data_IF_171944908907
#
_entry.id   IF_171944908907
#
_cell.length_a   1.000
_cell.length_b   1.000
_cell.length_c   1.000
_cell.angle_alpha   90.00
_cell.angle_beta   90.00
_cell.angle_gamma   90.00
#
_symmetry.space_group_name_H-M   'P 1'
#
loop_
_entity.id
_entity.type
_entity.pdbx_description
1 polymer ?
#
# COMPACT_ATOMS: atom_id res chain seq x y z
N UNK A 1 -2.18 -1.15 25.49
CA UNK A 1 -3.31 -1.02 23.86
C UNK A 1 -2.46 -1.05 22.68
N UNK A 2 -2.98 -1.95 22.09
CA UNK A 2 -2.04 -2.06 20.63
C UNK A 2 -2.21 -0.89 19.33
N UNK A 3 -1.57 -0.89 18.94
CA UNK A 3 -1.46 0.81 17.96
C UNK A 3 -0.95 -0.07 16.78
N UNK A 4 -1.88 -0.17 15.72
CA UNK A 4 -1.42 -0.17 14.42
C UNK A 4 -1.68 0.62 13.22
N UNK A 5 -0.87 1.50 12.39
CA UNK A 5 -0.57 2.33 11.93
C UNK A 5 -1.15 1.37 10.36
N UNK A 6 -2.31 2.12 9.76
CA UNK A 6 -2.22 1.39 7.83
C UNK A 6 -1.90 2.71 7.53
N UNK A 7 -0.90 2.66 6.24
CA UNK A 7 -0.25 3.90 5.45
C UNK A 7 -0.55 3.47 3.92
N UNK A 8 -1.20 4.56 3.26
CA UNK A 8 -1.54 4.23 1.74
C UNK A 8 -1.08 5.60 1.46
N UNK A 9 -0.90 5.27 -0.02
CA UNK A 9 -0.56 7.12 -1.13
C UNK A 9 -1.60 8.24 -1.27
N UNK A 10 -3.00 7.43 -1.01
CA UNK A 10 -3.70 8.60 -1.50
C UNK A 10 -5.27 8.03 -0.13
N UNK A 11 -5.68 9.45 -0.15
CA UNK A 11 -7.45 9.03 0.18
C UNK A 11 -8.15 8.02 -0.07
N UNK A 12 -8.09 7.97 -1.34
CA UNK A 12 -9.08 6.68 -1.58
C UNK A 12 -8.52 5.15 -1.42
N UNK A 13 -6.93 5.06 -1.41
CA UNK A 13 -6.74 3.99 -0.89
C UNK A 13 -7.08 3.58 0.25
N UNK A 14 -7.15 4.70 1.34
CA UNK A 14 -7.91 4.24 2.85
C UNK A 14 -8.94 4.24 3.02
N UNK A 15 -9.81 4.42 1.95
CA UNK A 15 -10.97 4.63 2.21
C UNK A 15 -11.87 3.28 2.54
N UNK A 16 -11.39 1.93 1.69
CA UNK A 16 -11.57 0.94 2.34
C UNK A 16 -11.49 0.50 3.65
N UNK A 17 -10.04 0.56 4.39
CA UNK A 17 -9.84 0.46 5.88
C UNK A 17 -10.71 1.38 6.72
N UNK A 18 -10.98 2.70 6.30
CA UNK A 18 -11.64 3.93 6.92
C UNK A 18 -13.33 3.74 7.29
N UNK A 19 -13.57 2.69 5.90
CA UNK A 19 -15.23 2.29 6.08
C UNK A 19 -15.78 1.29 7.36
N UNK A 20 -15.06 0.50 6.97
CA UNK A 20 -14.83 -0.45 8.12
C UNK A 20 -14.47 -0.06 9.70
N UNK A 21 -13.36 0.71 9.67
CA UNK A 21 -13.24 1.11 11.15
C UNK A 21 -14.67 2.12 11.33
N UNK A 22 -15.12 2.79 10.21
CA UNK A 22 -16.35 3.81 10.95
C UNK A 22 -17.60 2.54 11.25
N UNK A 23 -17.53 1.63 10.23
CA UNK A 23 -18.65 0.70 10.83
C UNK A 23 -18.59 -0.18 12.25
N UNK A 24 -17.40 0.05 12.52
CA UNK A 24 -16.90 -0.62 13.97
C UNK A 24 -17.01 0.59 15.25
N UNK A 25 -17.32 1.64 14.59
CA UNK A 25 -17.25 3.02 15.89
C UNK A 25 -17.45 4.26 15.22
N UNK A 26 -16.74 5.42 15.56
CA UNK A 26 -16.39 6.84 15.64
C UNK A 26 -15.12 6.65 15.33
N UNK A 27 -14.83 7.68 14.25
CA UNK A 27 -13.71 8.15 13.71
C UNK A 27 -12.97 9.61 14.10
N UNK A 28 -12.04 9.82 14.33
CA UNK A 28 -11.34 11.06 14.81
C UNK A 28 -10.46 11.38 13.89
N UNK A 29 -10.28 12.89 13.25
CA UNK A 29 -9.69 13.01 12.35
C UNK A 29 -8.42 13.76 13.37
N UNK A 30 -6.71 13.29 12.57
CA UNK A 30 -5.88 14.24 13.16
C UNK A 30 -4.99 14.96 12.05
N UNK A 31 -3.82 15.14 12.82
CA UNK A 31 -2.81 14.91 11.94
C UNK A 31 -1.32 14.45 12.57
N UNK A 32 -0.57 14.00 11.84
CA UNK A 32 0.65 13.49 11.88
C UNK A 32 1.98 13.88 11.75
N UNK A 33 2.38 15.46 12.16
CA UNK A 33 3.50 16.28 11.21
C UNK A 33 2.31 17.10 10.42
N UNK A 34 2.68 17.33 9.11
CA UNK A 34 2.05 17.44 7.89
C UNK A 34 0.84 16.27 7.21
N UNK A 35 0.45 15.03 7.93
CA UNK A 35 0.12 13.93 7.25
C UNK A 35 -1.30 13.96 7.63
N UNK A 36 -1.92 13.75 6.54
CA UNK A 36 -3.83 13.65 7.11
C UNK A 36 -3.85 12.43 7.82
N UNK A 37 -4.25 12.15 8.87
CA UNK A 37 -4.27 10.91 10.28
C UNK A 37 -5.80 10.42 10.20
N UNK A 38 -6.65 9.43 10.83
CA UNK A 38 -7.49 9.11 11.30
C UNK A 38 -7.31 8.12 11.89
N UNK A 39 -8.30 8.17 12.90
CA UNK A 39 -7.97 6.79 14.27
C UNK A 39 -9.20 6.49 14.82
N UNK A 40 -9.16 5.62 14.69
CA UNK A 40 -10.40 4.56 14.75
C UNK A 40 -10.07 3.63 16.31
N UNK A 41 -11.14 2.44 16.04
CA UNK A 41 -10.58 1.45 17.21
C UNK A 41 -11.48 0.26 17.13
N UNK A 42 -10.82 -0.74 17.35
CA UNK A 42 -11.02 -2.25 16.61
C UNK A 42 -10.53 -2.79 18.47
N UNK A 43 -12.02 -3.32 18.98
CA UNK A 43 -11.27 -3.79 20.30
C UNK A 43 -10.63 -2.86 21.41
N UNK A 44 -9.53 -4.11 21.42
CA UNK A 44 -8.34 -3.33 22.02
C UNK A 44 -7.22 -2.84 21.32
N UNK A 45 -7.47 -2.63 20.02
CA UNK A 45 -6.29 -2.50 19.02
C UNK A 45 -6.93 -0.39 18.67
N UNK A 46 -6.19 0.11 18.67
CA UNK A 46 -6.16 1.72 17.90
C UNK A 46 -5.43 1.44 16.76
N UNK A 47 -6.36 1.59 15.84
CA UNK A 47 -5.93 1.80 14.27
C UNK A 47 -5.88 3.23 13.81
N UNK A 48 -4.22 3.28 13.21
CA UNK A 48 -3.89 4.76 12.78
C UNK A 48 -4.04 4.73 11.36
N UNK A 49 -5.00 5.51 10.47
CA UNK A 49 -5.01 5.67 9.02
C UNK A 49 -4.02 6.92 8.49
N UNK A 50 -3.10 7.02 7.87
CA UNK A 50 -2.08 7.67 7.26
C UNK A 50 -1.90 7.91 5.88
N UNK A 51 -2.48 9.30 5.30
CA UNK A 51 -2.33 9.15 4.07
C UNK A 51 -0.86 9.92 3.61
N UNK A 52 0.04 8.93 3.18
CA UNK A 52 1.31 9.51 2.69
C UNK A 52 1.67 10.00 1.85
N UNK A 53 0.64 10.45 0.84
CA UNK A 53 1.29 10.75 -0.47
C UNK A 53 2.06 9.83 -1.16
N UNK A 54 1.66 9.99 -2.30
CA UNK A 54 2.23 9.34 -3.93
C UNK A 54 3.80 9.12 -3.68
N UNK A 55 4.92 8.03 -3.96
CA UNK A 55 6.16 7.96 -4.16
C UNK A 55 6.78 8.00 -2.40
N UNK A 56 8.32 7.31 -3.05
CA UNK A 56 9.09 6.95 -1.99
C UNK A 56 9.54 7.72 -0.66
N UNK A 57 9.66 9.40 -1.01
CA UNK A 57 10.16 10.37 -0.70
C UNK A 57 8.60 10.38 0.47
N UNK A 58 7.44 10.67 -0.13
CA UNK A 58 6.59 11.24 0.99
C UNK A 58 6.47 9.90 1.61
N UNK A 59 6.12 8.16 1.25
CA UNK A 59 5.97 7.62 2.21
C UNK A 59 7.22 7.59 3.31
N UNK A 60 8.70 8.16 3.01
CA UNK A 60 9.78 7.88 4.35
C UNK A 60 9.50 8.86 5.05
N UNK A 61 9.08 9.94 5.11
CA UNK A 61 8.76 11.35 5.83
C UNK A 61 7.46 10.97 6.04
N UNK A 62 6.24 10.58 5.64
CA UNK A 62 4.88 10.05 6.35
C UNK A 62 4.88 8.60 7.17
N UNK A 63 6.42 8.04 7.32
CA UNK A 63 6.32 6.91 8.07
C UNK A 63 7.56 7.23 9.40
N UNK A 64 8.49 7.60 9.47
CA UNK A 64 8.82 8.66 9.91
C UNK A 64 8.50 9.37 10.98
N UNK A 65 7.37 10.90 9.90
CA UNK A 65 6.56 11.29 11.57
C UNK A 65 5.77 9.85 12.33
N UNK A 66 5.44 9.05 11.88
CA UNK A 66 4.14 8.02 12.55
C UNK A 66 5.53 7.01 13.82
N UNK A 67 6.26 6.65 13.38
CA UNK A 67 7.54 5.95 14.30
C UNK A 67 7.43 7.05 15.38
N UNK A 68 8.07 8.23 14.98
CA UNK A 68 7.99 9.72 16.11
C UNK A 68 6.75 10.21 17.02
N UNK A 69 5.63 9.71 16.38
CA UNK A 69 4.30 10.09 17.34
C UNK A 69 3.26 9.64 17.64
N UNK A 70 3.68 7.81 17.18
CA UNK A 70 2.58 7.12 17.30
C UNK A 70 3.21 5.99 17.64
N UNK A 71 4.36 5.67 17.63
CA UNK A 71 5.68 4.21 17.85
C UNK A 71 4.48 3.01 17.76
N UNK A 72 3.64 2.38 16.67
CA UNK A 72 2.87 2.00 16.30
C UNK A 72 3.97 0.11 16.67
N UNK A 73 2.77 -0.87 17.21
CA UNK A 73 3.12 -1.84 17.54
C UNK A 73 3.29 -2.75 16.43
N UNK A 74 2.58 -2.72 15.02
CA UNK A 74 2.47 -3.05 13.55
C UNK A 74 2.39 -1.69 12.56
N UNK A 75 2.85 -1.79 11.48
CA UNK A 75 2.47 -0.76 9.97
C UNK A 75 2.07 -1.56 8.69
N UNK A 76 0.85 -1.60 8.33
CA UNK A 76 0.42 -2.28 7.23
C UNK A 76 0.38 -1.00 6.03
N UNK A 77 1.30 -1.78 5.00
CA UNK A 77 0.70 -0.71 3.46
C UNK A 77 0.22 -1.47 2.98
N UNK A 78 -1.19 -0.72 2.50
CA UNK A 78 -2.07 -0.60 1.86
C UNK A 78 -2.04 0.42 0.47
N UNK A 79 -3.24 -0.32 -0.74
CA UNK A 79 -3.17 0.43 -1.54
C UNK A 79 -3.43 -0.55 -2.88
N UNK A 80 -2.65 0.06 -4.20
CA UNK A 80 -3.41 -0.69 -5.21
C UNK A 80 -1.39 -0.78 -5.82
N UNK A 81 -1.90 -1.64 -6.80
CA UNK A 81 -0.09 -2.25 -7.27
C UNK A 81 -0.25 -2.77 -8.78
N UNK A 82 0.37 -2.30 -9.98
CA UNK A 82 0.96 -2.85 -11.16
C UNK A 82 0.90 -4.32 -10.88
N UNK A 83 0.24 -5.47 -11.46
CA UNK A 83 0.11 -6.88 -11.85
C UNK A 83 2.07 -6.52 -12.58
N UNK A 84 2.77 -7.67 -12.15
CA UNK A 84 3.93 -8.62 -12.45
C UNK A 84 3.26 -9.88 -13.29
N UNK A 85 2.52 -10.48 -12.49
CA UNK A 85 2.06 -11.69 -12.51
C UNK A 85 0.77 -12.23 -13.46
N UNK A 86 0.21 -13.24 -13.46
CA UNK A 86 -0.78 -13.44 -14.63
C UNK A 86 -2.29 -12.68 -13.57
N UNK A 87 -2.08 -12.18 -12.19
CA UNK A 87 -3.22 -12.35 -11.44
C UNK A 87 -4.22 -11.06 -12.19
N UNK A 88 -5.43 -10.98 -12.13
CA UNK A 88 -6.48 -10.25 -12.58
C UNK A 88 -6.48 -8.74 -11.70
N UNK A 89 -7.17 -8.04 -12.55
CA UNK A 89 -7.61 -6.63 -11.93
C UNK A 89 -8.26 -6.93 -10.53
N UNK A 90 -8.05 -6.81 -9.72
CA UNK A 90 -8.64 -6.48 -8.05
C UNK A 90 -8.36 -7.87 -7.59
N UNK A 91 -7.58 -8.61 -8.01
CA UNK A 91 -6.65 -9.53 -7.22
C UNK A 91 -5.96 -8.82 -5.92
N UNK A 92 -5.93 -9.92 -4.56
CA UNK A 92 -4.79 -9.17 -3.57
C UNK A 92 -3.54 -9.84 -3.70
N UNK A 93 -2.90 -9.02 -3.65
CA UNK A 93 -1.54 -9.43 -3.52
C UNK A 93 -0.97 -8.84 -1.92
N UNK A 94 -0.82 -10.29 -1.75
CA UNK A 94 0.24 -10.37 -0.31
C UNK A 94 1.73 -10.46 -0.09
N UNK A 95 2.11 -9.29 0.29
CA UNK A 95 3.31 -9.34 0.04
C UNK A 95 4.39 -10.26 0.82
N UNK A 96 5.13 -11.01 0.63
CA UNK A 96 6.12 -12.19 1.06
C UNK A 96 7.33 -11.37 1.24
N UNK A 97 7.99 -11.03 0.52
CA UNK A 97 9.51 -10.08 0.62
C UNK A 97 9.43 -8.20 0.17
N UNK A 98 9.60 -7.94 0.44
CA UNK A 98 9.65 -6.23 -0.32
C UNK A 98 11.38 -6.05 -0.81
N UNK A 99 11.57 -5.69 -2.11
CA UNK A 99 12.38 -5.80 -2.98
C UNK A 99 12.65 -3.99 -3.21
N UNK A 100 13.60 -3.35 -2.92
CA UNK A 100 13.89 -1.80 -3.44
C UNK A 100 14.56 -1.66 -4.86
N UNK A 101 14.23 -1.42 -5.91
CA UNK A 101 14.29 -0.96 -7.06
C UNK A 101 14.74 0.15 -7.20
N UNK A 102 14.35 1.15 -6.76
CA UNK A 102 14.43 2.65 -6.47
C UNK A 102 15.74 2.90 -8.12
N UNK A 103 16.81 2.31 -7.57
CA UNK A 103 17.76 2.77 -8.40
C UNK A 103 18.38 1.21 -9.33
N UNK A 104 17.16 0.48 -9.93
CA UNK A 104 17.38 -0.25 -11.07
C UNK A 104 18.29 -1.68 -10.35
N UNK A 105 18.66 -1.52 -9.28
CA UNK A 105 19.65 -2.50 -8.61
C UNK A 105 18.98 -3.26 -7.38
N UNK A 106 19.12 -4.78 -7.65
CA UNK A 106 18.57 -5.65 -6.48
C UNK A 106 19.12 -5.50 -5.12
N UNK A 107 18.17 -5.13 -4.22
CA UNK A 107 18.57 -4.68 -2.57
C UNK A 107 18.56 -5.90 -2.38
N UNK A 108 18.80 -6.30 -0.96
CA UNK A 108 18.35 -7.51 -0.04
C UNK A 108 16.67 -7.25 0.23
N UNK A 109 16.21 -8.35 0.22
CA UNK A 109 14.66 -8.34 0.35
C UNK A 109 14.57 -8.30 1.78
N UNK A 110 13.74 -7.22 2.33
CA UNK A 110 13.04 -6.82 3.52
C UNK A 110 11.81 -7.98 3.74
N UNK A 111 12.24 -8.88 4.67
CA UNK A 111 10.85 -9.68 4.94
C UNK A 111 9.58 -9.14 5.80
N UNK A 112 8.35 -9.84 5.60
CA UNK A 112 7.45 -9.04 6.22
C UNK A 112 7.16 -10.18 6.92
N UNK A 113 6.06 -9.51 8.49
CA UNK A 113 5.49 -10.79 9.28
C UNK A 113 5.11 -11.28 9.44
N UNK A 114 5.51 -13.23 9.83
CA UNK A 114 4.88 -14.01 9.25
C UNK A 114 3.35 -14.32 9.70
N UNK A 115 3.53 -13.73 11.41
CA UNK A 115 1.74 -13.86 11.90
C UNK A 115 0.94 -12.55 10.95
N UNK A 116 1.75 -11.68 11.02
CA UNK A 116 0.79 -10.68 9.88
C UNK A 116 0.16 -11.52 8.73
N UNK A 117 1.17 -11.64 7.85
CA UNK A 117 1.09 -12.11 6.64
C UNK A 117 -0.05 -13.61 6.70
N UNK A 118 -0.03 -14.55 7.90
CA UNK A 118 -0.94 -15.58 7.76
C UNK A 118 -2.34 -14.94 8.49
N UNK A 119 -2.71 -14.05 8.57
CA UNK A 119 -3.72 -13.56 9.15
C UNK A 119 -4.31 -12.39 8.04
N UNK A 120 -3.93 -12.13 7.13
CA UNK A 120 -4.34 -11.27 6.29
C UNK A 120 -4.31 -12.51 4.92
N UNK A 121 -3.77 -13.54 4.76
CA UNK A 121 -3.92 -15.00 4.26
C UNK A 121 -5.72 -15.95 4.57
N UNK A 122 -5.99 -15.82 5.76
CA UNK A 122 -7.28 -15.92 6.19
C UNK A 122 -7.89 -15.29 5.99
N UNK A 123 -7.90 -13.82 6.29
CA UNK A 123 -8.90 -12.60 6.04
C UNK A 123 -9.03 -12.52 4.39
N UNK A 124 -8.19 -13.15 3.70
CA UNK A 124 -8.40 -12.87 2.27
C UNK A 124 -9.00 -13.94 1.88
N UNK A 125 -9.12 -15.04 2.03
CA UNK A 125 -9.89 -16.28 2.16
C UNK A 125 -11.23 -15.86 2.65
N UNK A 126 -11.81 -15.60 3.49
CA UNK A 126 -13.27 -15.55 3.81
C UNK A 126 -13.95 -14.64 3.38
N UNK A 127 -12.90 -13.44 3.03
CA UNK A 127 -13.51 -12.36 2.21
C UNK A 127 -13.91 -12.68 0.68
N UNK A 128 -13.71 -13.93 0.28
CA UNK A 128 -13.66 -15.09 -0.93
C UNK A 128 -13.34 -13.92 -2.06
N UNK A 129 -12.12 -13.39 -1.82
CA UNK A 129 -11.54 -12.41 -2.69
C UNK A 129 -10.51 -12.91 -3.37
N UNK A 130 -10.10 -13.02 -4.94
CA UNK A 130 -9.11 -13.89 -5.61
C UNK A 130 -7.91 -13.03 -4.80
N UNK A 131 -6.81 -13.95 -4.38
CA UNK A 131 -5.50 -13.67 -3.72
C UNK A 131 -4.44 -14.33 -4.12
N UNK A 132 -3.06 -13.59 -4.29
CA UNK A 132 -2.03 -14.98 -3.88
C UNK A 132 -0.90 -13.83 -3.45
N UNK A 133 0.17 -14.46 -3.03
CA UNK A 133 1.35 -14.22 -2.07
C UNK A 133 2.37 -14.27 -3.00
N UNK A 134 3.60 -13.01 -2.56
CA UNK A 134 5.16 -13.27 -3.68
C UNK A 134 5.32 -12.27 -3.38
N UNK A 135 6.80 -12.13 -4.13
CA UNK A 135 7.60 -10.48 -3.89
C UNK A 135 7.10 -9.68 -4.26
N UNK A 136 7.21 -8.31 -4.00
CA UNK A 136 6.45 -7.12 -4.13
C UNK A 136 8.28 -6.20 -4.61
N UNK A 137 8.29 -5.46 -5.66
CA UNK A 137 9.68 -4.75 -5.71
C UNK A 137 8.60 -3.15 -5.84
N UNK A 138 9.44 -2.54 -5.20
CA UNK A 138 9.20 -0.75 -5.20
C UNK A 138 10.36 -0.15 -6.09
N UNK A 139 9.99 0.86 -6.50
CA UNK A 139 10.32 1.44 -7.80
C UNK A 139 10.19 3.20 -7.84
N UNK A 140 10.96 3.68 -8.73
CA UNK A 140 11.09 5.44 -8.20
C UNK A 140 10.11 5.98 -9.48
N UNK A 141 9.24 5.44 -10.13
CA UNK A 141 8.01 6.03 -11.31
C UNK A 141 7.58 4.84 -11.47
N UNK A 142 5.94 5.37 -11.95
CA UNK A 142 5.10 4.97 -12.62
C UNK A 142 5.79 3.89 -13.79
N UNK A 143 5.61 2.60 -13.67
CA UNK A 143 5.66 1.71 -14.87
C UNK A 143 4.26 1.47 -16.03
N UNK A 144 4.47 2.65 -16.56
CA UNK A 144 3.11 2.42 -17.52
C UNK A 144 2.81 1.49 -18.67
N UNK A 145 4.37 0.83 -19.20
CA UNK A 145 4.24 0.26 -20.34
C UNK A 145 4.11 -1.21 -20.26
N UNK A 146 2.86 -2.03 -21.18
CA UNK A 146 3.37 -3.87 -20.71
C UNK A 146 4.80 -4.54 -21.15
N UNK A 147 5.51 -3.35 -22.07
CA UNK A 147 6.68 -4.05 -22.31
C UNK A 147 7.75 -4.16 -20.83
N UNK A 148 7.45 -2.68 -20.24
CA UNK A 148 8.57 -2.32 -19.00
C UNK A 148 7.72 -3.50 -18.12
N UNK A 149 6.95 -3.56 -17.65
CA UNK A 149 6.01 -4.53 -16.92
C UNK A 149 6.73 -6.12 -16.81
N UNK A 150 7.04 -6.19 -17.67
CA UNK A 150 7.23 -7.48 -18.06
C UNK A 150 8.41 -7.68 -18.48
N UNK A 151 9.57 -6.95 -19.07
CA UNK A 151 10.84 -6.72 -18.49
C UNK A 151 11.06 -6.71 -17.01
N UNK A 152 10.75 -6.01 -16.07
CA UNK A 152 10.82 -5.67 -14.85
C UNK A 152 10.08 -7.25 -14.34
N UNK A 153 9.25 -7.82 -14.64
CA UNK A 153 9.21 -9.17 -13.97
C UNK A 153 10.04 -10.10 -14.48
N UNK A 154 10.57 -10.27 -15.34
CA UNK A 154 11.61 -11.13 -15.84
C UNK A 154 12.60 -11.04 -14.62
N UNK A 155 13.38 -9.39 -14.77
CA UNK A 155 14.29 -9.27 -14.14
C UNK A 155 14.63 -9.36 -12.48
N UNK A 156 13.09 -9.72 -11.61
CA UNK A 156 13.16 -9.34 -10.60
C UNK A 156 12.61 -10.78 -10.16
N UNK A 157 11.80 -11.72 -10.43
CA UNK A 157 10.87 -12.46 -10.33
C UNK A 157 9.58 -11.74 -9.40
N UNK A 158 9.52 -10.70 -9.09
CA UNK A 158 8.26 -10.10 -8.17
C UNK A 158 6.98 -10.31 -8.98
N UNK A 159 5.84 -10.53 -8.43
CA UNK A 159 4.45 -10.44 -8.78
C UNK A 159 3.65 -8.73 -8.98
N UNK A 160 4.57 -8.17 -8.36
CA UNK A 160 3.78 -6.50 -8.03
C UNK A 160 4.99 -5.47 -8.16
N UNK A 161 4.14 -4.52 -8.48
CA UNK A 161 5.25 -3.58 -8.32
C UNK A 161 4.60 -2.50 -7.73
N UNK A 162 5.29 -1.16 -7.04
CA UNK A 162 4.59 -0.16 -6.46
C UNK A 162 5.98 1.05 -6.29
N UNK A 163 5.54 2.19 -5.30
CA UNK A 163 6.58 3.07 -5.42
C UNK A 163 7.21 3.87 -3.88
N UNK A 164 5.60 2.92 -3.00
CA UNK A 164 6.07 2.70 -1.28
C UNK A 164 6.49 1.81 -0.35
N UNK A 165 5.99 0.79 -0.53
CA UNK A 165 6.15 -0.49 0.15
C UNK A 165 7.75 -0.64 0.73
N UNK A 166 8.75 -0.49 -0.12
CA UNK A 166 10.03 -0.80 0.20
C UNK A 166 10.70 -0.01 1.57
N UNK A 167 10.19 1.48 1.26
CA UNK A 167 10.52 2.84 2.07
C UNK A 167 10.06 2.42 3.52
N UNK A 168 8.87 2.12 2.93
CA UNK A 168 7.63 2.05 4.11
C UNK A 168 8.57 0.87 5.21
N UNK A 169 8.58 -0.79 4.91
CA UNK A 169 9.13 -1.74 4.78
C UNK A 169 10.86 -1.54 6.07
N UNK A 170 11.49 -0.87 5.17
CA UNK A 170 12.75 -0.49 5.12
C UNK A 170 12.65 0.23 6.47
N UNK A 171 11.96 1.17 6.71
CA UNK A 171 11.90 2.32 7.83
C UNK A 171 11.83 0.86 9.48
N UNK A 172 10.21 0.04 9.09
CA UNK A 172 9.75 -0.80 9.80
C UNK A 172 10.99 -1.41 10.46
N UNK A 173 11.96 -2.12 9.28
CA UNK A 173 12.92 -3.04 9.53
C UNK A 173 13.70 -2.49 10.61
N UNK A 174 14.19 -1.54 10.31
CA UNK A 174 15.22 -0.53 11.37
C UNK A 174 14.44 -0.70 12.37
N UNK A 175 13.26 -0.17 12.47
CA UNK A 175 12.63 0.04 13.96
C UNK A 175 12.20 -1.37 14.64
N UNK A 176 12.37 -2.05 13.87
CA UNK A 176 11.95 -3.92 14.43
C UNK A 176 10.60 -3.84 14.86
N UNK A 177 9.68 -2.99 13.89
CA UNK A 177 8.38 -2.84 13.97
C UNK A 177 7.54 -4.00 12.63
N UNK A 178 7.17 -5.03 13.11
CA UNK A 178 6.26 -5.55 12.06
C UNK A 178 5.61 -5.33 11.10
N UNK A 179 5.79 -5.79 10.00
CA UNK A 179 4.87 -5.83 8.46
C UNK A 179 4.53 -5.99 8.15
N UNK A 180 3.69 -5.33 6.82
CA UNK A 180 2.67 -6.41 6.05
C UNK A 180 2.74 -5.32 4.84
N UNK A 181 2.60 -5.40 3.88
CA UNK A 181 1.92 -5.18 2.15
C UNK A 181 1.19 -6.06 2.26
N UNK A 182 -0.34 -5.59 1.40
CA UNK A 182 -1.48 -5.61 1.13
C UNK A 182 -2.02 -4.86 -0.23
N UNK A 183 -2.21 -5.70 -1.52
CA UNK A 183 -2.10 -4.53 -2.30
C UNK A 183 -3.28 -5.19 -3.23
N UNK A 184 -4.20 -4.24 -3.95
CA UNK A 184 -4.59 -4.71 -4.87
C UNK A 184 -4.70 -4.24 -6.49
N UNK A 185 -4.90 -5.36 -6.73
CA UNK A 185 -3.95 -5.16 -8.50
C UNK A 185 -5.47 -4.34 -9.29
N UNK A 186 -4.62 -3.13 -9.53
CA UNK A 186 -5.25 -1.68 -10.28
C UNK A 186 -4.92 -2.08 -12.20
N UNK A 187 -3.79 -2.70 -12.12
CA UNK A 187 -3.40 -3.17 -13.68
C UNK A 187 -2.77 -4.42 -14.40
N UNK A 188 -2.78 -5.14 -15.66
CA UNK A 188 -2.26 -6.40 -15.67
C UNK A 188 -0.61 -6.03 -16.17
N UNK A 189 0.08 -6.87 -15.93
CA UNK A 189 1.28 -6.89 -16.49
C UNK A 189 1.13 -6.68 -18.11
N UNK A 190 -0.12 -7.33 -18.63
CA UNK A 190 0.11 -6.82 -20.07
C UNK A 190 -0.91 -6.12 -20.68
N UNK A 191 -0.97 -5.02 -19.97
CA UNK A 191 -1.56 -3.61 -19.91
C UNK A 191 -0.96 -2.44 -19.92
N UNK A 192 -1.14 -1.77 -21.34
CA UNK A 192 -0.68 -0.20 -20.95
C UNK A 192 -1.18 0.71 -20.24
N UNK A 193 -1.06 1.33 -19.39
CA UNK A 193 -1.71 2.64 -19.03
C UNK A 193 -2.11 3.56 -20.10
N UNK A 194 -3.13 3.89 -19.69
CA UNK A 194 -3.86 5.50 -21.46
C UNK A 194 -2.74 6.50 -21.16
N UNK A 195 -1.38 6.56 -20.22
CA UNK A 195 -1.20 7.90 -20.84
C UNK A 195 0.51 7.39 -19.40
N UNK A 196 1.41 8.58 -19.94
CA UNK A 196 2.51 8.51 -18.61
C UNK A 196 2.08 9.36 -17.68
N UNK A 197 1.84 8.60 -16.69
CA UNK A 197 1.73 9.27 -15.50
C UNK A 197 2.58 10.00 -14.78
N UNK A 198 3.72 9.84 -14.91
CA UNK A 198 4.85 10.58 -14.28
C UNK A 198 4.85 12.21 -14.72
N UNK A 199 4.83 12.27 -15.82
CA UNK A 199 4.37 13.78 -16.17
C UNK A 199 3.23 14.42 -15.44
N UNK A 200 2.50 13.82 -14.72
CA UNK A 200 1.53 14.08 -14.19
C UNK A 200 2.12 14.72 -12.33
N UNK A 201 2.92 13.53 -12.08
CA UNK A 201 3.32 13.65 -10.95
C UNK A 201 4.88 15.09 -10.27
N UNK A 202 4.92 15.36 -11.70
CA UNK A 202 6.37 16.66 -11.22
C UNK A 202 5.19 18.11 -11.29
N UNK A 203 5.95 18.76 -11.07
CA UNK A 203 5.44 20.21 -10.77
C UNK A 203 4.98 21.12 -11.99
N UNK A 204 5.27 20.62 -13.57
CA UNK A 204 4.33 21.28 -14.36
C UNK A 204 4.11 20.46 -15.04
N UNK A 205 3.59 19.16 -14.61
CA UNK A 205 2.71 18.19 -15.42
C UNK A 205 1.27 18.52 -15.93
N UNK A 206 0.33 18.78 -14.63
CA UNK A 206 -0.82 19.30 -14.60
C UNK A 206 -1.54 19.97 -15.72
N UNK A 207 -0.59 20.76 -16.28
CA UNK A 207 -0.91 21.52 -17.38
C UNK A 207 -1.14 20.92 -19.02
N UNK A 208 -0.07 19.96 -18.55
CA UNK A 208 0.27 19.31 -20.07
C UNK A 208 -0.40 18.45 -20.38
N UNK A 209 -0.69 17.42 -19.22
CA UNK A 209 -2.45 16.69 -18.74
C UNK A 209 -3.02 16.76 -19.28
N UNK A 210 -3.58 18.18 -19.17
CA UNK A 210 -5.15 18.50 -19.55
C UNK A 210 -4.99 19.06 -20.78
N UNK A 211 -3.69 19.43 -21.60
CA UNK A 211 -3.87 19.92 -22.86
C UNK A 211 -3.79 18.71 -23.37
N UNK A 212 -2.70 16.98 -22.87
CA UNK A 212 -2.90 15.93 -23.79
C UNK A 212 -4.36 15.35 -24.06
N UNK A 213 -5.13 15.29 -22.71
CA UNK A 213 -6.44 15.06 -22.28
C UNK A 213 -7.69 15.52 -23.52
N UNK A 214 -7.33 17.14 -23.79
CA UNK A 214 -8.02 18.03 -24.58
C UNK A 214 -7.74 17.34 -26.29
N UNK A 215 -6.66 17.04 -26.33
CA UNK A 215 -6.34 16.66 -27.93
C UNK A 215 -6.17 15.36 -28.23
N UNK A 216 -6.72 13.98 -27.33
CA UNK A 216 -7.10 12.93 -27.33
C UNK A 216 -8.36 12.26 -26.60
N UNK A 217 -9.04 12.52 -27.53
CA UNK A 217 -10.72 12.03 -26.59
C UNK A 217 -10.51 10.39 -26.72
N UNK A 218 -9.67 9.50 -27.11
CA UNK A 218 -9.62 8.46 -26.79
C UNK A 218 -8.86 7.75 -25.17
N UNK A 219 -8.28 8.80 -24.78
CA UNK A 219 -7.66 8.72 -23.57
C UNK A 219 -9.29 8.64 -22.68
N UNK A 220 -10.14 8.64 -22.91
CA UNK A 220 -11.14 8.90 -21.91
C UNK A 220 -11.66 7.72 -21.68
N UNK A 221 -11.54 6.99 -22.52
CA UNK A 221 -11.68 5.08 -22.47
C UNK A 221 -11.31 4.68 -21.58
N UNK A 222 -9.48 5.16 -21.85
CA UNK A 222 -8.53 4.63 -21.14
C UNK A 222 -8.47 4.87 -19.58
N UNK A 223 -9.16 5.84 -19.06
CA UNK A 223 -9.40 6.75 -18.16
C UNK A 223 -10.48 5.88 -17.24
N UNK A 224 -11.75 6.27 -17.89
CA UNK A 224 -12.64 5.35 -17.52
C UNK A 224 -12.31 4.18 -17.48
N UNK A 225 -11.80 2.91 -18.38
CA UNK A 225 -11.46 2.05 -17.68
C UNK A 225 -10.58 1.71 -16.40
N UNK A 226 -9.40 2.69 -15.99
CA UNK A 226 -8.58 2.81 -14.84
C UNK A 226 -9.67 2.87 -13.71
N UNK A 227 -10.56 3.82 -13.96
CA UNK A 227 -11.46 3.94 -12.83
C UNK A 227 -12.61 2.78 -12.64
N UNK A 228 -12.91 2.27 -13.48
CA UNK A 228 -13.05 1.03 -12.82
C UNK A 228 -12.80 -0.03 -12.56
N UNK A 229 -10.72 -0.54 -12.98
CA UNK A 229 -10.37 -0.82 -12.20
C UNK A 229 -9.96 -0.39 -11.07
N UNK A 230 -9.53 0.88 -10.67
CA UNK A 230 -9.72 1.05 -9.48
C UNK A 230 -10.93 0.73 -8.51
N UNK A 231 -12.44 1.26 -8.68
CA UNK A 231 -13.20 0.60 -7.97
C UNK A 231 -13.42 -1.23 -7.80
N UNK A 232 -12.69 -1.97 -8.46
CA UNK A 232 -12.86 -3.27 -8.44
C UNK A 232 -11.75 -3.27 -7.36
N UNK A 233 -10.31 -2.72 -7.39
CA UNK A 233 -9.31 -3.44 -6.28
C UNK A 233 -10.38 -2.00 -4.81
N UNK A 234 -10.37 -1.20 -4.73
CA UNK A 234 -11.61 -0.50 -3.88
C UNK A 234 -12.25 -2.00 -3.15
N UNK A 235 -13.11 -2.39 -3.88
CA UNK A 235 -13.99 -3.40 -3.45
C UNK A 235 -14.01 -4.38 -2.81
N UNK A 236 -12.57 -5.23 -3.50
CA UNK A 236 -11.56 -6.14 -2.57
C UNK A 236 -10.97 -5.87 -1.86
N UNK A 237 -9.78 -4.49 -1.75
CA UNK A 237 -9.53 -4.25 0.01
C UNK A 237 -10.70 -3.58 1.01
N UNK A 238 -12.03 -3.47 0.75
CA UNK A 238 -12.95 -3.46 1.40
C UNK A 238 -13.67 -4.77 2.07
N UNK A 239 -13.42 -5.62 1.27
CA UNK A 239 -14.22 -6.85 1.55
C UNK A 239 -12.82 -7.42 2.46
N UNK A 240 -11.58 -7.27 1.93
CA UNK A 240 -10.40 -7.85 3.11
C UNK A 240 -10.58 -7.22 4.48
N UNK A 241 -10.64 -5.78 3.96
CA UNK A 241 -10.35 -5.16 5.46
C UNK A 241 -11.65 -5.53 6.41
N UNK A 242 -12.85 -5.51 6.27
CA UNK A 242 -13.92 -6.50 6.81
C UNK A 242 -13.46 -7.40 7.53
N UNK A 243 -12.48 -8.28 6.99
CA UNK A 243 -12.12 -9.69 7.57
C UNK A 243 -10.96 -9.30 8.65
N UNK A 244 -10.39 -8.69 7.62
CA UNK A 244 -9.15 -8.55 8.58
C UNK A 244 -8.98 -7.05 9.88
N UNK A 245 -10.22 -6.65 10.11
CA UNK A 245 -9.87 -6.38 11.02
C UNK A 245 -10.85 -6.67 12.71
N UNK A 246 -11.44 -7.81 12.10
CA UNK A 246 -11.40 -9.16 12.85
C UNK A 246 -10.90 -10.24 13.11
N UNK A 247 -9.74 -10.28 12.67
CA UNK A 247 -8.54 -11.45 12.86
C UNK A 247 -7.77 -10.21 13.77
N UNK A 248 -7.22 -8.81 13.48
CA UNK A 248 -5.76 -8.31 13.93
C UNK A 248 -6.04 -8.20 15.14
N UNK A 249 -7.08 -7.69 16.29
CA UNK A 249 -7.15 -7.97 17.70
C UNK A 249 -6.27 -9.17 17.48
N UNK A 250 -6.57 -10.38 17.44
CA UNK A 250 -6.19 -11.88 17.82
C UNK A 250 -4.80 -12.36 17.19
N UNK A 251 -4.38 -11.05 16.54
CA UNK A 251 -2.41 -11.43 16.33
C UNK A 251 -1.66 -11.22 17.27
N UNK A 252 -0.59 -11.68 17.73
CA UNK A 252 0.36 -12.31 19.07
C UNK A 252 1.37 -11.63 17.96
N UNK A 253 1.17 -9.53 18.25
CA UNK A 253 2.72 -9.64 17.92
C UNK A 253 3.40 -9.12 18.96
N UNK A 254 5.14 -9.65 18.51
CA UNK A 254 5.95 -9.59 19.49
C UNK A 254 5.87 -7.96 19.97
N UNK A 255 6.16 -8.58 21.62
CA UNK A 255 6.09 -7.18 22.53
C UNK A 255 7.64 -5.76 21.59
N UNK A 256 6.82 -4.78 21.49
CA UNK A 256 8.35 -4.00 21.21
C UNK A 256 9.57 -3.65 22.48
N UNK A 257 10.25 -3.30 21.84
CA UNK A 257 11.76 -3.15 22.94
C UNK A 257 11.34 -2.12 23.42
N UNK A 258 11.24 -2.28 24.58
CA UNK A 258 11.06 -0.70 25.74
C UNK A 258 12.14 0.24 25.76
N UNK A 259 11.76 1.33 25.02
CA UNK A 259 12.43 2.29 24.56
C UNK A 259 13.10 3.37 25.16
N UNK A 260 12.49 2.88 26.98
CA UNK A 260 13.09 3.57 28.30
C UNK A 260 14.11 3.52 28.55
N UNK A 261 15.42 3.08 27.48
CA UNK A 261 16.61 2.86 28.17
C UNK A 261 17.71 3.23 27.31
N UNK A 262 17.34 4.10 26.70
CA UNK A 262 18.00 5.00 25.57
C UNK A 262 18.09 6.75 26.43
N UNK A 263 18.26 7.46 27.64
CA UNK A 263 18.46 8.15 27.63
C UNK A 263 18.72 8.26 29.64
N UNK A 264 20.18 7.24 30.02
CA UNK A 264 20.70 7.54 30.72
C UNK A 264 22.72 7.38 30.23
#
# INVERSE_FOLDING_TARGET
>A
MRRVAILAATARELAPAQSVLEFFGRIRHDRVGRFAHAIGRLKDVEVHLIKTGIGHQRARLATEAVQLAISPDAIISTGYIGGLGPEGVGALILGTSIHDWIQERSSTAIAVDETLLTAAAVAAREAGVGWTKGPIITVANIVWRASEKQALAAASGAIGVDMESATIARIAAMEKVPFLAVRAVSDKVGDDLPMDFNLWLSASGSLRGILELMTHPSLLRGLYRMKCHADNADDTLRRFFAWFAMALPSCQLPPQPDCSVALS
#
